data_IF_502421246942
#
_entry.id   IF_502421246942
#
_cell.length_a   1.000
_cell.length_b   1.000
_cell.length_c   1.000
_cell.angle_alpha   90.00
_cell.angle_beta   90.00
_cell.angle_gamma   90.00
#
_symmetry.space_group_name_H-M   'P 1'
#
loop_
_entity.id
_entity.type
_entity.pdbx_description
1 polymer ?
#
# COMPACT_ATOMS: atom_id res chain seq x y z
N UNK A 1 13.51 -1.40 -16.18
CA UNK A 1 12.92 -1.68 -15.31
C UNK A 1 12.66 -1.08 -14.22
N UNK A 2 11.30 -0.01 -13.48
CA UNK A 2 11.29 0.05 -12.27
C UNK A 2 10.92 -0.85 -11.69
N UNK A 3 11.47 -1.55 -10.29
CA UNK A 3 11.04 -2.47 -9.66
C UNK A 3 9.69 -1.42 -8.67
N UNK A 4 8.53 -1.25 -9.19
CA UNK A 4 7.34 -0.86 -8.04
C UNK A 4 7.27 -2.09 -6.64
N UNK A 5 7.66 -1.01 -5.95
CA UNK A 5 7.47 -1.89 -4.39
C UNK A 5 6.88 -0.99 -3.79
N UNK A 6 5.40 -1.61 -2.46
CA UNK A 6 5.06 -1.03 -2.19
C UNK A 6 5.49 -1.99 -0.63
N UNK A 7 5.17 -0.43 -0.03
CA UNK A 7 6.05 -0.97 1.52
C UNK A 7 4.63 -1.95 2.51
N UNK A 8 5.31 -2.87 3.15
CA UNK A 8 4.52 -3.62 4.25
C UNK A 8 3.63 -2.38 5.04
N UNK A 9 2.68 -3.01 5.50
CA UNK A 9 1.49 -2.53 6.35
C UNK A 9 2.37 -2.22 7.79
N UNK A 10 2.07 -1.13 8.57
CA UNK A 10 2.52 -0.90 9.76
C UNK A 10 1.27 -1.93 11.51
N UNK A 11 2.21 -1.77 11.72
CA UNK A 11 1.35 -2.14 13.22
C UNK A 11 -0.22 -1.61 13.33
N UNK A 12 0.32 -0.10 13.24
CA UNK A 12 -1.16 0.65 13.30
C UNK A 12 -1.69 0.72 12.77
N UNK A 13 -1.73 0.76 11.56
CA UNK A 13 -2.36 0.41 10.01
C UNK A 13 -3.12 -0.83 9.85
N UNK A 14 -3.28 -1.53 10.79
CA UNK A 14 -3.58 -3.06 10.77
C UNK A 14 -5.02 -3.01 12.03
N UNK A 15 -6.02 -3.01 11.43
CA UNK A 15 -7.46 -3.39 12.50
C UNK A 15 -7.78 -5.14 12.81
N UNK A 16 -7.89 -5.45 14.27
CA UNK A 16 -7.81 -6.66 14.72
C UNK A 16 -9.81 -6.64 14.55
N UNK A 17 -10.38 -7.36 14.19
CA UNK A 17 -11.94 -7.44 14.12
C UNK A 17 -12.16 -9.15 14.91
N UNK A 18 -12.89 -9.11 15.46
CA UNK A 18 -13.61 -10.45 16.09
C UNK A 18 -14.61 -10.84 14.78
N UNK A 19 -14.45 -12.15 14.19
CA UNK A 19 -14.93 -13.01 13.03
C UNK A 19 -15.80 -13.63 13.75
N UNK A 20 -15.89 -14.89 14.90
CA UNK A 20 -16.52 -15.84 15.29
C UNK A 20 -16.13 -16.10 16.65
N UNK A 21 -17.56 -16.23 17.42
CA UNK A 21 -17.36 -15.85 19.09
C UNK A 21 -17.84 -16.53 19.30
N UNK A 22 -17.50 -17.70 20.20
CA UNK A 22 -17.88 -18.76 21.13
C UNK A 22 -17.66 -18.66 22.73
N UNK A 23 -18.73 -19.55 23.42
CA UNK A 23 -18.35 -19.64 25.03
C UNK A 23 -16.96 -19.86 25.25
N UNK A 24 -15.98 -20.94 24.20
CA UNK A 24 -14.87 -21.15 24.27
C UNK A 24 -14.08 -19.72 23.59
N UNK A 25 -14.26 -19.53 23.19
CA UNK A 25 -13.11 -18.31 22.91
C UNK A 25 -13.75 -17.57 21.12
N UNK A 26 -12.87 -16.25 21.11
CA UNK A 26 -12.74 -15.87 19.37
C UNK A 26 -11.65 -15.99 18.67
N UNK A 27 -12.31 -16.14 17.18
CA UNK A 27 -11.33 -16.03 16.37
C UNK A 27 -11.27 -14.48 15.91
N UNK A 28 -10.15 -13.71 15.63
CA UNK A 28 -9.80 -12.81 14.98
C UNK A 28 -8.90 -12.79 13.44
N UNK A 29 -9.90 -11.37 12.52
CA UNK A 29 -9.39 -11.21 11.34
C UNK A 29 -8.18 -10.23 11.37
N UNK A 30 -7.20 -9.92 10.58
CA UNK A 30 -6.41 -8.29 10.54
C UNK A 30 -7.28 -8.23 8.98
N UNK A 31 -7.46 -6.70 9.47
CA UNK A 31 -8.00 -5.86 8.14
C UNK A 31 -7.57 -4.52 7.85
N UNK A 32 -7.68 -3.64 6.93
CA UNK A 32 -6.89 -2.60 6.72
C UNK A 32 -7.87 -1.65 6.10
N UNK A 33 -7.59 0.13 6.93
CA UNK A 33 -9.10 0.73 6.31
C UNK A 33 -7.92 1.35 4.86
N UNK A 34 -9.38 1.48 3.71
CA UNK A 34 -8.81 2.07 2.56
C UNK A 34 -8.10 3.44 2.42
N UNK A 35 -7.64 4.05 3.95
CA UNK A 35 -6.97 5.26 3.74
C UNK A 35 -5.48 4.60 3.98
N UNK A 36 -5.57 3.63 4.52
CA UNK A 36 -4.05 3.17 4.11
C UNK A 36 -3.49 3.01 3.05
N UNK A 37 -4.29 2.29 2.07
CA UNK A 37 -4.01 2.23 0.67
C UNK A 37 -4.07 3.33 0.03
N UNK A 38 -4.59 4.37 0.18
CA UNK A 38 -4.49 5.79 -0.28
C UNK A 38 -3.03 6.59 0.29
N UNK A 39 -2.60 6.67 1.42
CA UNK A 39 -1.11 6.75 1.73
C UNK A 39 -0.17 6.30 1.21
N UNK A 40 -0.11 4.55 1.04
CA UNK A 40 1.37 4.02 0.32
C UNK A 40 0.85 4.03 -0.78
N UNK A 41 -0.07 4.55 -1.81
CA UNK A 41 0.18 5.06 -3.26
C UNK A 41 0.11 6.11 -3.54
N UNK A 42 -0.02 7.02 -2.26
CA UNK A 42 0.45 8.61 -2.42
C UNK A 42 2.42 8.55 -1.83
N UNK A 43 3.19 7.62 -1.39
CA UNK A 43 4.10 7.63 -0.73
C UNK A 43 4.92 7.24 -2.03
N UNK A 44 4.30 5.82 -2.32
CA UNK A 44 4.87 5.13 -3.48
C UNK A 44 5.16 5.92 -4.58
N UNK A 45 3.94 6.33 -5.61
CA UNK A 45 4.02 6.72 -6.91
C UNK A 45 3.80 8.33 -6.40
N UNK A 46 3.31 8.83 -5.70
CA UNK A 46 3.17 10.46 -5.69
C UNK A 46 1.41 10.50 -5.99
N UNK A 47 1.13 11.66 -5.46
CA UNK A 47 -0.34 11.99 -6.03
C UNK A 47 -1.54 11.70 -6.86
N UNK A 48 -0.42 12.59 -8.00
CA UNK A 48 -0.56 12.51 -9.31
C UNK A 48 -0.53 11.68 -10.09
N UNK A 49 0.01 10.33 -9.62
CA UNK A 49 0.76 9.53 -10.45
C UNK A 49 -0.17 8.25 -10.49
N UNK A 50 -1.41 8.15 -9.80
CA UNK A 50 -2.62 7.14 -9.77
C UNK A 50 -3.89 7.81 -9.44
N UNK A 51 -4.25 7.26 -9.87
CA UNK A 51 -5.99 7.27 -9.63
C UNK A 51 -7.24 6.00 -9.80
N UNK A 52 -8.12 6.46 -8.86
CA UNK A 52 -9.51 5.18 -9.19
C UNK A 52 -10.23 5.77 -9.72
N UNK A 53 -11.45 4.49 -10.24
CA UNK A 53 -13.01 5.11 -10.63
C UNK A 53 -13.18 3.72 -10.17
N UNK A 54 -15.11 3.77 -10.18
CA UNK A 54 -15.53 2.91 -9.66
C UNK A 54 -16.58 2.40 -10.79
N UNK A 55 -16.94 1.20 -10.62
CA UNK A 55 -17.95 0.77 -11.86
C UNK A 55 -19.01 -0.06 -11.04
N UNK A 56 -20.49 -0.13 -11.96
CA UNK A 56 -21.27 -1.65 -10.89
C UNK A 56 -21.92 -1.05 -10.03
N UNK A 57 -22.21 0.36 -10.04
CA UNK A 57 -22.64 0.86 -8.55
C UNK A 57 -21.74 0.86 -6.81
N UNK A 58 -20.54 1.19 -7.42
CA UNK A 58 -19.03 1.12 -7.03
C UNK A 58 -19.30 -0.83 -6.38
N UNK A 59 -19.52 -1.36 -7.09
CA UNK A 59 -19.12 -3.40 -6.74
C UNK A 59 -17.96 -2.87 -7.21
N UNK A 60 -17.44 -2.50 -8.43
CA UNK A 60 -15.96 -2.44 -8.76
C UNK A 60 -14.84 -0.96 -8.78
N UNK A 61 -13.81 -2.00 -8.47
CA UNK A 61 -12.55 -0.40 -8.81
C UNK A 61 -11.71 -0.95 -9.25
N UNK A 62 -11.97 0.05 -10.08
CA UNK A 62 -10.31 0.17 -11.10
C UNK A 62 -9.48 1.11 -10.74
N UNK A 63 -8.06 0.19 -9.83
CA UNK A 63 -6.99 1.23 -9.53
C UNK A 63 -6.16 1.68 -10.21
N UNK A 64 -5.50 3.02 -11.30
CA UNK A 64 -4.93 3.03 -12.04
C UNK A 64 -3.11 3.96 -11.69
N UNK A 65 -2.24 3.22 -12.51
CA UNK A 65 -1.44 3.82 -11.63
C UNK A 65 -0.13 4.22 -13.38
N UNK A 66 0.40 5.48 -13.23
CA UNK A 66 1.00 6.13 -13.98
C UNK A 66 2.62 5.23 -14.59
N UNK A 67 2.76 4.28 -15.78
CA UNK A 67 4.24 4.01 -16.02
C UNK A 67 4.56 4.85 -17.08
N UNK A 68 5.65 5.36 -16.11
CA UNK A 68 6.64 6.58 -16.91
C UNK A 68 7.50 5.80 -18.29
N UNK A 69 7.64 4.72 -18.40
CA UNK A 69 8.46 3.87 -19.52
C UNK A 69 7.33 3.45 -20.52
N UNK A 70 6.26 3.28 -20.43
CA UNK A 70 5.27 2.71 -20.95
C UNK A 70 4.49 3.91 -21.75
N UNK A 71 4.70 5.06 -21.06
CA UNK A 71 3.51 5.80 -21.01
C UNK A 71 2.31 5.92 -21.16
N UNK A 72 1.85 4.98 -20.20
CA UNK A 72 0.28 4.82 -20.02
C UNK A 72 -0.18 4.36 -18.65
N UNK A 73 -1.35 4.82 -18.86
CA UNK A 73 -1.79 4.14 -17.83
C UNK A 73 -2.05 2.36 -17.03
N UNK A 74 -1.29 2.14 -16.33
CA UNK A 74 -1.92 0.72 -16.19
C UNK A 74 -2.82 0.53 -15.29
N UNK A 75 -3.85 -0.44 -15.52
CA UNK A 75 -4.53 -0.34 -14.32
C UNK A 75 -5.08 -2.04 -14.23
N UNK A 76 -5.38 -2.31 -12.68
CA UNK A 76 -6.18 -3.47 -12.31
C UNK A 76 -7.46 -3.28 -11.28
N UNK A 77 -8.18 -4.16 -11.95
CA UNK A 77 -10.05 -3.85 -11.18
C UNK A 77 -9.82 -5.35 -10.40
N UNK A 78 -11.05 -4.86 -9.32
CA UNK A 78 -11.55 -6.04 -8.39
C UNK A 78 -13.04 -5.32 -7.85
N UNK A 79 -13.52 -6.70 -7.49
CA UNK A 79 -15.03 -6.51 -7.22
C UNK A 79 -14.93 -6.38 -5.65
N UNK A 80 -15.60 -5.88 -5.24
CA UNK A 80 -16.16 -5.81 -3.81
C UNK A 80 -17.13 -6.50 -3.25
N UNK A 81 -17.48 -7.12 -1.95
CA UNK A 81 -18.71 -6.82 -1.16
C UNK A 81 -19.40 -6.21 -0.30
N UNK A 82 -20.48 -6.39 -0.66
CA UNK A 82 -21.18 -5.40 0.52
C UNK A 82 -21.26 -5.91 2.09
N UNK A 83 -20.99 -4.34 2.85
CA UNK A 83 -21.21 -4.54 4.33
C UNK A 83 -22.35 -4.72 4.55
N UNK A 84 -22.24 -5.48 6.01
CA UNK A 84 -23.69 -5.26 6.61
C UNK A 84 -24.45 -4.18 7.30
N UNK A 85 -23.45 -3.45 7.46
CA UNK A 85 -23.90 -2.09 8.03
C UNK A 85 -24.47 -0.54 7.13
N UNK A 86 -23.15 -0.27 6.12
CA UNK A 86 -23.40 0.53 5.31
C UNK A 86 -23.17 0.40 3.77
N UNK A 87 -24.23 -0.25 3.17
CA UNK A 87 -23.55 -1.31 2.32
C UNK A 87 -22.99 -0.54 1.11
N UNK A 88 -23.34 0.48 0.67
CA UNK A 88 -22.52 1.41 -0.50
C UNK A 88 -21.26 1.84 -0.35
N UNK A 89 -21.13 2.30 0.84
CA UNK A 89 -19.88 3.09 1.40
C UNK A 89 -19.05 2.11 1.32
N UNK A 90 -19.66 1.00 2.45
CA UNK A 90 -18.95 -0.03 2.53
C UNK A 90 -18.15 -1.30 1.35
N UNK A 91 -18.93 -1.47 0.33
CA UNK A 91 -19.15 -1.81 -0.98
C UNK A 91 -17.86 -0.89 -1.95
N UNK A 92 -17.68 0.51 -1.97
CA UNK A 92 -17.04 1.45 -2.34
C UNK A 92 -15.21 1.01 -1.66
N UNK A 93 -15.60 0.93 -0.62
CA UNK A 93 -13.98 1.09 -0.04
C UNK A 93 -13.24 -0.31 -0.19
N UNK A 94 -14.76 -1.80 -0.16
CA UNK A 94 -14.00 -3.13 -0.45
C UNK A 94 -13.63 -3.43 -1.53
N UNK A 95 -14.04 -3.13 -2.37
CA UNK A 95 -14.00 -2.80 -3.88
C UNK A 95 -12.45 -2.26 -4.00
N UNK A 96 -11.78 -0.88 -3.26
CA UNK A 96 -10.98 -0.10 -3.66
C UNK A 96 -9.83 -0.81 -3.34
N UNK A 97 -10.10 -1.67 -2.50
CA UNK A 97 -9.44 -2.42 -1.55
C UNK A 97 -8.43 -3.10 -1.71
N UNK A 98 -9.42 -3.64 -2.35
CA UNK A 98 -9.56 -5.01 -3.50
C UNK A 98 -8.35 -5.36 -4.51
N UNK A 99 -8.84 -3.86 -5.24
CA UNK A 99 -8.01 -3.27 -6.09
C UNK A 99 -6.68 -3.16 -6.07
N UNK A 100 -6.82 -2.19 -4.85
CA UNK A 100 -5.21 -2.47 -4.53
C UNK A 100 -4.51 -3.63 -3.92
N UNK A 101 -4.79 -4.58 -3.53
CA UNK A 101 -4.35 -6.10 -3.03
C UNK A 101 -3.49 -6.48 -5.02
N UNK A 102 -4.46 -6.81 -6.09
CA UNK A 102 -3.59 -6.60 -6.95
C UNK A 102 -2.51 -5.98 -7.56
N UNK A 103 -2.49 -4.95 -6.57
CA UNK A 103 -0.73 -3.90 -6.78
C UNK A 103 0.21 -4.26 -5.77
N UNK A 104 -0.62 -5.19 -4.69
CA UNK A 104 0.54 -6.11 -3.57
C UNK A 104 0.21 -5.11 -2.53
N UNK A 105 -0.20 -4.41 -2.76
CA UNK A 105 -0.57 -3.62 -1.20
C UNK A 105 -1.00 -4.03 -0.01
N UNK A 106 -0.70 -4.58 1.24
CA UNK A 106 -1.35 -5.15 2.14
C UNK A 106 -1.62 -6.94 1.62
N UNK A 107 -0.86 -7.30 1.04
CA UNK A 107 -1.21 -9.11 0.74
C UNK A 107 -0.46 -9.71 1.73
N UNK A 108 0.58 -9.24 3.04
CA UNK A 108 0.81 -9.91 3.92
C UNK A 108 -0.09 -10.26 4.97
N UNK A 109 -1.36 -9.25 5.11
CA UNK A 109 -2.22 -9.98 5.44
C UNK A 109 -2.96 -11.26 5.40
N UNK A 110 -3.30 -12.12 4.24
CA UNK A 110 -3.56 -13.00 3.96
C UNK A 110 -2.29 -14.29 3.95
N UNK A 111 -1.65 -13.79 4.79
CA UNK A 111 -0.31 -14.75 5.10
C UNK A 111 -0.73 -14.84 7.02
N UNK A 112 -1.37 -13.96 7.66
CA UNK A 112 -1.67 -13.92 8.92
C UNK A 112 -1.72 -15.39 9.37
N UNK A 113 -0.97 -15.67 10.77
CA UNK A 113 -1.46 -17.23 10.92
C UNK A 113 -3.09 -16.85 11.76
N UNK A 114 -3.61 -18.43 12.30
CA UNK A 114 -5.20 -18.56 12.84
C UNK A 114 -5.12 -17.80 13.94
N UNK A 115 -5.41 -16.54 14.10
CA UNK A 115 -5.68 -15.85 15.68
C UNK A 115 -6.79 -16.22 16.31
N UNK A 116 -6.65 -17.08 17.05
CA UNK A 116 -7.55 -17.73 18.49
C UNK A 116 -7.27 -16.88 19.89
N UNK A 117 -7.79 -16.85 20.59
CA UNK A 117 -7.95 -16.20 21.68
C UNK A 117 -9.10 -17.09 22.74
N UNK A 118 -8.74 -17.16 23.92
CA UNK A 118 -9.73 -18.14 24.60
C UNK A 118 -10.39 -17.13 25.76
N UNK A 119 -11.04 -17.42 26.24
CA UNK A 119 -11.83 -16.55 27.28
C UNK A 119 -11.19 -16.15 28.96
N UNK A 120 -10.04 -16.50 29.11
CA UNK A 120 -9.00 -15.87 29.98
C UNK A 120 -8.39 -14.64 29.11
N UNK A 121 -8.34 -14.21 28.20
CA UNK A 121 -7.47 -13.04 27.77
C UNK A 121 -8.75 -11.98 27.38
N UNK A 122 -9.80 -12.64 27.00
CA UNK A 122 -10.89 -11.77 26.23
C UNK A 122 -11.83 -11.78 26.91
N UNK A 123 -13.07 -10.76 27.18
CA UNK A 123 -14.20 -11.05 27.79
C UNK A 123 -15.28 -11.42 26.46
N UNK A 124 -15.90 -12.81 27.06
CA UNK A 124 -16.98 -13.26 26.40
C UNK A 124 -18.13 -13.01 27.40
N UNK A 125 -19.20 -12.63 26.29
CA UNK A 125 -20.89 -12.34 27.20
C UNK A 125 -21.56 -13.23 25.80
N UNK A 126 -22.97 -13.49 27.04
CA UNK A 126 -23.86 -14.13 25.53
C UNK A 126 -24.10 -12.54 24.71
N UNK A 127 -25.09 -12.77 23.61
CA UNK A 127 -25.96 -11.63 23.08
C UNK A 127 -27.14 -12.21 23.73
N UNK A 128 -28.03 -11.30 22.97
CA UNK A 128 -29.53 -11.80 23.84
C UNK A 128 -30.32 -12.71 22.26
N UNK A 129 -29.59 -12.68 21.86
CA UNK A 129 -29.99 -14.01 20.64
C UNK A 129 -29.61 -15.40 20.71
N UNK A 130 -28.96 -15.77 21.66
CA UNK A 130 -28.91 -17.08 21.81
C UNK A 130 -26.88 -17.43 21.07
N UNK A 131 -25.96 -16.26 20.77
CA UNK A 131 -25.26 -16.38 20.58
C UNK A 131 -24.19 -15.86 21.84
N UNK A 132 -22.81 -15.73 21.08
CA UNK A 132 -21.67 -14.79 22.12
C UNK A 132 -21.58 -13.59 21.20
N UNK A 133 -20.49 -12.64 22.33
CA UNK A 133 -19.77 -11.61 21.41
C UNK A 133 -18.57 -11.03 22.64
N UNK A 134 -17.55 -10.27 21.90
CA UNK A 134 -16.89 -10.04 23.03
C UNK A 134 -17.07 -7.77 22.33
N UNK A 135 -16.72 -7.48 23.06
CA UNK A 135 -16.44 -5.82 22.91
C UNK A 135 -15.14 -5.56 23.44
N UNK A 136 -14.14 -6.25 23.68
CA UNK A 136 -12.46 -5.85 23.76
C UNK A 136 -12.08 -5.35 22.17
N UNK A 137 -11.22 -4.60 22.81
CA UNK A 137 -10.78 -3.79 21.21
C UNK A 137 -9.43 -4.29 21.31
N UNK A 138 -9.06 -4.87 20.43
CA UNK A 138 -7.28 -5.58 19.54
C UNK A 138 -6.83 -4.72 19.33
N UNK A 139 -5.30 -4.41 19.40
CA UNK A 139 -4.68 -4.01 18.74
C UNK A 139 -3.35 -4.57 18.14
N UNK A 140 -2.88 -4.54 16.92
CA UNK A 140 -1.70 -4.67 16.68
C UNK A 140 -0.35 -4.01 17.63
N UNK A 141 0.27 -5.31 18.51
CA UNK A 141 1.26 -4.94 19.68
C UNK A 141 2.59 -4.87 18.46
N UNK A 142 3.27 -5.86 17.73
CA UNK A 142 3.72 -6.30 16.97
C UNK A 142 3.76 -6.61 15.70
N UNK A 143 4.42 -6.68 14.73
CA UNK A 143 3.90 -7.17 13.62
C UNK A 143 5.64 -7.55 12.30
N UNK A 144 6.35 -8.11 12.03
CA UNK A 144 7.29 -8.41 11.42
C UNK A 144 7.06 -8.93 9.81
N UNK A 145 7.00 -8.47 8.84
CA UNK A 145 6.95 -9.19 7.49
C UNK A 145 8.50 -9.06 6.96
N UNK A 146 8.36 -10.43 6.25
CA UNK A 146 9.44 -10.82 5.46
C UNK A 146 9.31 -11.73 4.42
N UNK A 147 10.03 -10.94 3.05
CA UNK A 147 9.38 -11.75 1.62
C UNK A 147 7.70 -12.04 1.50
N UNK A 148 6.98 -10.71 2.01
CA UNK A 148 5.90 -10.44 1.79
C UNK A 148 4.83 -11.43 2.38
N UNK A 149 5.47 -11.88 3.62
CA UNK A 149 4.61 -12.76 4.77
C UNK A 149 4.78 -12.03 6.43
N UNK A 150 3.82 -12.13 6.74
CA UNK A 150 4.02 -11.92 8.32
C UNK A 150 4.82 -13.40 8.72
N UNK A 151 5.94 -12.48 9.43
CA UNK A 151 6.76 -13.52 10.70
C UNK A 151 6.76 -13.82 11.93
N UNK A 152 6.55 -12.56 12.31
CA UNK A 152 5.83 -12.35 14.08
C UNK A 152 4.60 -11.70 13.82
N UNK A 153 3.75 -12.06 14.97
CA UNK A 153 2.47 -11.43 15.49
C UNK A 153 2.52 -10.95 16.83
N UNK A 154 2.05 -10.00 17.42
CA UNK A 154 1.51 -10.15 18.68
C UNK A 154 0.35 -9.63 18.58
N UNK A 155 -0.42 -9.22 19.57
CA UNK A 155 -1.67 -8.42 19.73
C UNK A 155 -1.56 -8.44 21.28
N UNK A 156 -2.46 -7.41 21.58
CA UNK A 156 -3.15 -6.12 22.73
C UNK A 156 -4.24 -6.07 23.25
N UNK A 157 -5.03 -6.52 24.36
CA UNK A 157 -6.19 -5.82 24.51
C UNK A 157 -6.15 -4.88 24.70
N UNK A 158 -6.96 -3.96 24.21
CA UNK A 158 -6.51 -2.49 24.68
C UNK A 158 -7.54 -1.89 25.78
N UNK A 159 -8.51 -2.82 26.26
CA UNK A 159 -9.23 -2.76 27.46
C UNK A 159 -8.52 -2.89 28.96
N UNK A 160 -7.54 -4.48 28.85
CA UNK A 160 -7.04 -5.05 29.87
C UNK A 160 -5.57 -4.16 29.82
N UNK A 161 -5.47 -3.88 28.79
CA UNK A 161 -3.75 -3.66 28.63
C UNK A 161 -2.64 -5.05 28.38
N UNK A 162 -3.31 -5.76 28.30
CA UNK A 162 -2.42 -7.53 28.55
C UNK A 162 -2.37 -7.66 27.30
N UNK A 163 -1.09 -8.44 26.84
CA UNK A 163 -0.91 -9.27 25.35
C UNK A 163 -1.34 -10.93 25.58
N UNK A 164 -2.01 -11.03 24.34
CA UNK A 164 -3.04 -11.68 24.50
C UNK A 164 -3.18 -12.67 23.56
N UNK A 165 -2.06 -12.55 22.17
CA UNK A 165 -1.68 -13.39 21.48
C UNK A 165 -0.18 -12.76 21.09
N UNK A 166 0.63 -14.03 20.45
CA UNK A 166 1.73 -14.39 20.31
C UNK A 166 2.27 -15.11 19.18
N UNK A 167 2.69 -14.77 18.37
CA UNK A 167 2.87 -15.95 17.29
C UNK A 167 3.96 -15.49 16.25
N UNK A 168 4.78 -17.08 16.15
CA UNK A 168 6.29 -16.75 15.47
C UNK A 168 6.21 -17.58 14.28
N UNK A 169 6.45 -17.31 13.31
CA UNK A 169 6.65 -18.16 11.82
C UNK A 169 7.75 -18.89 12.20
N UNK A 170 7.66 -20.84 12.30
CA UNK A 170 8.71 -21.75 12.39
C UNK A 170 9.51 -21.52 11.36
N UNK A 171 10.86 -21.37 12.17
CA UNK A 171 11.92 -21.23 10.75
C UNK A 171 11.29 -22.50 9.76
N UNK A 172 11.64 -21.91 8.91
CA UNK A 172 11.65 -23.06 7.81
C UNK A 172 12.99 -22.97 7.13
N UNK A 173 14.02 -24.02 7.44
CA UNK A 173 15.45 -23.93 6.37
C UNK A 173 15.56 -23.31 5.04
N UNK A 174 14.71 -23.28 4.04
CA UNK A 174 14.49 -22.80 2.98
C UNK A 174 14.81 -20.94 3.26
N UNK A 175 14.26 -20.01 4.33
CA UNK A 175 14.64 -18.85 3.76
C UNK A 175 15.88 -18.40 3.49
N UNK A 176 17.04 -19.15 3.65
CA UNK A 176 18.17 -18.75 3.34
C UNK A 176 18.66 -18.83 1.40
N UNK A 177 17.65 -19.00 0.77
CA UNK A 177 17.91 -18.99 -0.88
C UNK A 177 17.16 -17.50 -1.21
N UNK A 178 17.29 -16.93 -0.48
CA UNK A 178 16.28 -15.63 -1.08
C UNK A 178 17.17 -14.29 -0.47
N UNK A 179 18.55 -14.64 0.22
CA UNK A 179 19.60 -13.58 0.72
C UNK A 179 19.69 -13.22 -0.51
N UNK A 180 19.97 -12.32 -1.45
CA UNK A 180 20.60 -12.18 -2.25
C UNK A 180 21.03 -10.73 -1.45
N UNK A 181 22.19 -11.16 -0.66
CA UNK A 181 23.23 -10.03 -0.78
C UNK A 181 22.84 -8.56 -0.76
N UNK A 182 22.02 -7.99 -0.21
CA UNK A 182 22.05 -6.26 0.14
C UNK A 182 23.32 -6.38 1.22
N UNK A 183 23.99 -6.12 0.77
CA UNK A 183 25.31 -5.14 2.05
C UNK A 183 24.82 -4.22 2.84
N UNK A 184 24.24 -4.57 4.07
CA UNK A 184 24.44 -3.66 4.84
C UNK A 184 25.14 -2.29 4.83
N UNK A 185 24.81 -1.32 4.07
CA UNK A 185 25.37 0.01 4.79
C UNK A 185 24.33 0.27 5.99
N UNK A 186 25.91 0.87 7.09
CA UNK A 186 24.71 1.28 8.32
C UNK A 186 23.63 2.59 7.81
N UNK A 187 23.26 2.40 8.58
CA UNK A 187 21.83 3.10 8.76
C UNK A 187 22.34 4.49 9.02
N UNK A 188 22.04 5.45 7.94
CA UNK A 188 22.36 6.79 7.74
C UNK A 188 20.46 7.25 8.20
N UNK A 189 20.85 8.14 9.51
CA UNK A 189 19.69 8.39 10.24
C UNK A 189 18.03 8.85 9.22
N UNK A 190 16.86 8.67 9.46
CA UNK A 190 16.05 9.11 9.08
C UNK A 190 15.56 10.64 8.80
N UNK A 191 15.70 11.20 7.53
CA UNK A 191 15.12 12.19 7.38
C UNK A 191 14.35 12.01 6.18
N UNK A 192 13.08 11.43 6.77
CA UNK A 192 11.73 11.61 5.93
C UNK A 192 11.13 13.03 6.37
N UNK A 193 11.61 13.81 5.47
CA UNK A 193 11.27 15.21 5.58
C UNK A 193 11.07 15.41 3.96
N UNK A 194 9.64 15.94 3.55
CA UNK A 194 9.32 15.82 2.19
C UNK A 194 10.54 17.48 1.85
N UNK A 195 11.52 17.15 1.29
CA UNK A 195 12.27 18.47 1.17
C UNK A 195 11.98 19.40 0.29
N UNK A 196 11.63 20.59 0.42
CA UNK A 196 11.12 21.51 -0.55
C UNK A 196 11.82 21.17 -2.27
N UNK A 197 11.25 21.32 -2.79
CA UNK A 197 11.24 21.07 -4.57
C UNK A 197 12.59 22.58 -4.63
N UNK A 198 13.62 22.23 -4.89
CA UNK A 198 15.01 22.81 -5.45
C UNK A 198 14.95 22.79 -6.80
N UNK A 199 14.15 24.25 -7.15
CA UNK A 199 14.54 24.28 -8.79
C UNK A 199 15.86 24.41 -9.60
N UNK A 200 16.68 24.43 -8.94
CA UNK A 200 17.89 24.60 -9.19
C UNK A 200 18.65 23.57 -9.19
N UNK A 201 17.67 22.62 -9.05
CA UNK A 201 18.41 20.66 -8.77
C UNK A 201 18.56 20.20 -9.86
N UNK A 202 19.59 19.22 -10.48
CA UNK A 202 19.70 18.97 -11.65
C UNK A 202 18.86 17.75 -12.04
N UNK A 203 18.12 17.45 -13.01
CA UNK A 203 17.75 16.00 -13.26
C UNK A 203 18.64 15.03 -13.35
N UNK A 204 18.17 13.97 -13.16
CA UNK A 204 19.19 12.77 -12.78
C UNK A 204 19.32 12.25 -14.74
N UNK A 205 20.07 11.73 -15.48
CA UNK A 205 20.39 11.49 -17.09
C UNK A 205 19.03 10.29 -17.20
N UNK A 206 18.27 9.18 -16.02
CA UNK A 206 17.06 9.13 -16.61
C UNK A 206 15.73 9.90 -17.01
N UNK A 207 15.79 10.76 -15.49
CA UNK A 207 14.64 12.05 -15.93
C UNK A 207 14.87 12.77 -17.41
N UNK A 208 16.26 13.33 -18.10
CA UNK A 208 16.46 13.69 -18.87
C UNK A 208 16.11 12.51 -19.99
N UNK A 209 16.19 11.32 -19.79
CA UNK A 209 15.70 11.00 -21.14
C UNK A 209 14.63 10.35 -21.20
N UNK A 210 13.88 10.55 -20.12
CA UNK A 210 11.87 10.60 -20.38
C UNK A 210 11.87 11.86 -21.02
N UNK A 211 12.45 13.00 -20.72
CA UNK A 211 12.17 14.28 -21.20
C UNK A 211 12.61 14.03 -22.47
N UNK A 212 13.45 13.54 -22.80
CA UNK A 212 14.17 13.40 -24.49
C UNK A 212 12.85 12.76 -25.27
N UNK A 213 12.66 11.55 -24.74
CA UNK A 213 11.54 10.39 -25.51
C UNK A 213 9.82 11.52 -25.49
N UNK A 214 9.54 12.02 -24.47
CA UNK A 214 7.85 13.18 -24.94
C UNK A 214 8.29 14.18 -25.53
N UNK A 215 9.36 14.82 -25.59
CA UNK A 215 9.60 15.59 -26.24
C UNK A 215 9.85 15.50 -27.73
N UNK A 216 9.92 14.19 -28.20
CA UNK A 216 10.29 13.35 -29.27
C UNK A 216 8.69 12.48 -29.88
N UNK A 217 7.89 12.50 -28.64
CA UNK A 217 6.62 12.61 -29.39
C UNK A 217 5.97 13.66 -29.05
N UNK A 218 5.97 14.40 -28.73
CA UNK A 218 5.50 15.86 -29.02
C UNK A 218 5.80 16.25 -30.17
N UNK A 219 6.59 15.69 -31.19
CA UNK A 219 7.38 16.62 -32.12
C UNK A 219 7.88 17.30 -32.34
N UNK A 220 8.40 17.34 -31.22
CA UNK A 220 10.11 18.57 -30.84
C UNK A 220 11.23 18.05 -31.44
N UNK A 221 12.42 18.58 -31.49
CA UNK A 221 13.64 18.04 -31.67
C UNK A 221 14.11 18.63 -30.04
N UNK A 222 14.70 17.24 -29.35
CA UNK A 222 15.14 17.42 -28.06
C UNK A 222 16.64 17.84 -28.04
N UNK A 223 17.49 17.47 -29.09
CA UNK A 223 18.86 18.22 -29.19
C UNK A 223 18.92 19.47 -29.52
N UNK A 224 17.90 19.83 -30.45
CA UNK A 224 18.29 21.41 -30.56
C UNK A 224 17.87 22.37 -29.28
N UNK A 225 16.57 21.82 -29.13
CA UNK A 225 16.44 22.66 -27.78
C UNK A 225 16.95 22.19 -26.42
N UNK A 226 17.77 21.12 -25.85
CA UNK A 226 18.31 20.67 -24.78
C UNK A 226 19.79 20.67 -25.40
N UNK A 227 20.57 20.92 -25.85
CA UNK A 227 22.02 21.20 -26.50
C UNK A 227 22.68 19.77 -25.17
N UNK A 228 22.44 20.63 -24.21
CA UNK A 228 23.42 19.89 -22.95
C UNK A 228 22.53 19.25 -21.95
N UNK A 229 22.18 17.72 -22.03
CA UNK A 229 21.01 17.23 -21.55
C UNK A 229 21.34 17.29 -19.83
N UNK A 230 22.73 17.10 -19.25
CA UNK A 230 22.82 17.24 -17.79
C UNK A 230 23.00 18.45 -17.40
N UNK A 231 22.89 19.70 -18.19
CA UNK A 231 22.65 20.93 -17.70
C UNK A 231 20.54 21.12 -17.43
N UNK A 232 19.83 20.44 -17.39
CA UNK A 232 18.62 20.24 -17.20
C UNK A 232 18.11 20.81 -15.79
N UNK A 233 18.01 21.92 -15.38
CA UNK A 233 17.13 21.80 -14.28
C UNK A 233 15.97 21.21 -13.77
N UNK A 234 15.53 20.84 -13.05
CA UNK A 234 13.98 20.35 -12.44
C UNK A 234 13.48 21.59 -12.76
N UNK A 235 13.31 22.67 -12.52
CA UNK A 235 12.43 23.68 -12.90
C UNK A 235 12.42 23.77 -14.56
N UNK A 236 13.25 23.36 -15.42
CA UNK A 236 13.12 23.21 -16.85
C UNK A 236 12.32 21.91 -16.78
N UNK A 237 12.44 21.18 -16.27
CA UNK A 237 11.88 19.88 -16.42
C UNK A 237 10.76 19.45 -16.36
N UNK A 238 10.22 20.36 -15.39
CA UNK A 238 8.75 20.25 -15.20
C UNK A 238 8.17 20.87 -16.27
N UNK A 239 8.85 22.47 -16.65
CA UNK A 239 7.73 22.88 -17.63
C UNK A 239 7.88 22.40 -18.99
N UNK A 240 8.79 21.63 -19.10
CA UNK A 240 9.21 20.92 -20.65
C UNK A 240 8.41 20.19 -20.47
N UNK A 241 7.98 19.02 -19.21
CA UNK A 241 6.85 17.71 -19.14
C UNK A 241 5.96 17.92 -19.65
N UNK A 242 5.71 19.63 -18.73
CA UNK A 242 3.88 20.31 -18.83
C UNK A 242 3.35 20.36 -20.43
N UNK A 243 4.29 20.90 -21.57
CA UNK A 243 4.36 21.76 -22.45
C UNK A 243 4.05 20.39 -23.31
N UNK A 244 4.61 19.36 -23.74
CA UNK A 244 4.91 17.82 -23.67
C UNK A 244 3.30 17.39 -23.62
N UNK A 245 2.97 17.34 -22.51
CA UNK A 245 1.44 16.86 -22.18
C UNK A 245 0.62 17.67 -22.64
N UNK A 246 0.58 18.65 -22.71
CA UNK A 246 -0.67 19.44 -23.39
C UNK A 246 -0.52 19.45 -25.03
N UNK A 247 0.29 19.31 -25.46
CA UNK A 247 0.68 18.92 -26.87
C UNK A 247 -0.21 17.48 -27.19
N UNK A 248 0.38 16.88 -26.36
CA UNK A 248 0.09 14.96 -26.59
C UNK A 248 -1.59 14.85 -26.00
N UNK A 249 -2.16 15.68 -25.28
CA UNK A 249 -3.36 16.23 -24.96
C UNK A 249 -4.60 16.62 -25.94
N UNK A 250 -3.79 17.71 -26.43
CA UNK A 250 -4.56 18.34 -27.80
C UNK A 250 -4.74 17.50 -29.24
N UNK A 251 -4.06 16.39 -29.64
CA UNK A 251 -4.44 15.42 -30.27
C UNK A 251 -5.39 14.47 -30.29
#
# INVERSE_FOLDING_TARGET
MRDLKFRALRPDEVEVRAAQVSQKGASFLLYKDARVDQIILDETVGPLNWQRSHSRDNANCTVSIWDYEKLQWVSKEDTGTESNTEKEKGLASDSFKRACFNWGIGRELYTAPRIWIGPRDITIKENGRGGYTTYDKLKVHEMTVAGGRIIKLSLVNTTTGNLVFTWQSPKTEDTDVFSLQTKENPPDEEKSILQPYDPQEWVSQREAALLKTMWEKAGGNFEKKFPDPESITREVYVKAMDLCRKHLEGK
#
